data_IF_553403843270
#
_entry.id   IF_553403843270
#
_cell.length_a   1.000
_cell.length_b   1.000
_cell.length_c   1.000
_cell.angle_alpha   90.00
_cell.angle_beta   90.00
_cell.angle_gamma   90.00
#
_symmetry.space_group_name_H-M   'P 1'
#
loop_
_entity.id
_entity.type
_entity.pdbx_description
1 polymer ?
#
# COMPACT_ATOMS: atom_id res chain seq x y z
N UNK A 1 17.94 -1.34 12.89
CA UNK A 1 17.62 -2.54 11.65
C UNK A 1 16.24 -2.46 11.47
N UNK A 2 16.07 -1.59 10.04
CA UNK A 2 14.88 -1.75 9.14
C UNK A 2 14.80 -2.71 8.12
N UNK A 3 14.26 -3.57 7.55
CA UNK A 3 13.99 -4.21 6.66
C UNK A 3 12.32 -4.31 6.01
N UNK A 4 12.28 -4.96 4.78
CA UNK A 4 11.00 -4.76 4.57
C UNK A 4 10.84 -6.24 3.14
N UNK A 5 9.95 -6.62 3.75
CA UNK A 5 10.11 -8.65 2.90
C UNK A 5 8.68 -8.64 2.33
N UNK A 6 8.54 -9.54 1.39
CA UNK A 6 7.65 -9.76 1.26
C UNK A 6 6.62 -11.17 2.20
N UNK A 7 5.43 -10.58 2.20
CA UNK A 7 4.49 -11.43 3.17
C UNK A 7 4.73 -12.52 2.96
N UNK A 8 4.83 -13.86 3.97
CA UNK A 8 4.93 -15.33 3.79
C UNK A 8 4.18 -16.03 4.86
N UNK A 9 4.36 -17.26 4.72
CA UNK A 9 3.07 -18.39 5.28
C UNK A 9 3.60 -17.94 6.85
N UNK A 10 5.12 -17.77 7.41
CA UNK A 10 5.63 -17.20 9.08
C UNK A 10 4.68 -16.14 9.22
N UNK A 11 4.08 -15.26 8.58
CA UNK A 11 3.85 -14.00 9.02
C UNK A 11 2.39 -13.55 8.60
N UNK A 12 1.46 -14.69 8.25
CA UNK A 12 0.34 -14.57 8.05
C UNK A 12 -0.26 -13.74 9.20
N UNK A 13 -0.08 -14.56 10.47
CA UNK A 13 -1.13 -14.62 11.73
C UNK A 13 -0.63 -13.00 12.27
N UNK A 14 0.40 -12.55 12.02
CA UNK A 14 0.94 -10.81 12.69
C UNK A 14 0.46 -10.31 11.47
N UNK A 15 0.30 -10.37 9.99
CA UNK A 15 -0.30 -9.23 8.99
C UNK A 15 -1.82 -9.61 9.40
N UNK A 16 -2.47 -10.53 9.46
CA UNK A 16 -3.94 -10.33 9.58
C UNK A 16 -4.44 -9.49 10.87
N UNK A 17 -3.69 -9.79 12.04
CA UNK A 17 -3.20 -8.98 13.29
C UNK A 17 -3.80 -7.15 12.77
N UNK A 18 -2.72 -7.16 12.16
CA UNK A 18 -2.06 -5.83 11.84
C UNK A 18 -3.40 -5.25 10.76
N UNK A 19 -3.96 -5.90 10.22
CA UNK A 19 -5.19 -5.77 8.81
C UNK A 19 -6.18 -5.42 9.92
N UNK A 20 -6.67 -6.48 10.48
CA UNK A 20 -7.20 -5.94 11.35
C UNK A 20 -7.44 -4.46 12.38
N UNK A 21 -6.65 -4.32 13.21
CA UNK A 21 -6.02 -2.96 13.44
C UNK A 21 -6.38 -2.05 12.66
N UNK A 22 -6.01 -1.89 11.15
CA UNK A 22 -6.05 -0.94 10.37
C UNK A 22 -7.31 -0.97 10.04
N UNK A 23 -8.64 -1.43 9.77
CA UNK A 23 -9.63 -1.46 9.55
C UNK A 23 -10.38 -1.09 10.70
N UNK A 24 -9.78 -1.22 12.05
CA UNK A 24 -10.54 -0.94 13.82
C UNK A 24 -10.07 0.54 13.05
N UNK A 25 -8.85 0.90 12.88
CA UNK A 25 -8.67 2.75 13.18
C UNK A 25 -9.37 3.49 12.16
N UNK A 26 -9.55 2.86 11.07
CA UNK A 26 -10.43 3.09 9.91
C UNK A 26 -11.89 3.32 9.66
N UNK A 27 -12.47 2.50 11.33
CA UNK A 27 -13.83 2.48 11.43
C UNK A 27 -15.34 1.92 10.51
N UNK A 28 -14.18 0.99 9.93
CA UNK A 28 -15.33 0.10 9.04
C UNK A 28 -15.46 -1.44 9.40
N UNK A 29 -16.88 -1.63 9.16
CA UNK A 29 -17.32 -2.64 9.89
C UNK A 29 -17.14 -4.30 9.22
N UNK A 30 -16.36 -4.06 8.31
CA UNK A 30 -16.03 -4.78 7.68
C UNK A 30 -15.38 -5.86 8.19
N UNK A 31 -15.61 -7.12 8.17
CA UNK A 31 -14.93 -8.41 8.98
C UNK A 31 -13.57 -8.60 7.99
N UNK A 32 -12.02 -8.20 9.13
CA UNK A 32 -11.09 -7.87 8.49
C UNK A 32 -9.99 -9.31 7.97
N UNK A 33 -10.43 -10.44 9.06
CA UNK A 33 -10.56 -11.62 8.59
C UNK A 33 -10.76 -12.28 7.07
N UNK A 34 -12.51 -12.27 7.20
CA UNK A 34 -12.74 -12.65 5.74
C UNK A 34 -12.06 -11.88 4.70
N UNK A 35 -11.82 -10.48 4.72
CA UNK A 35 -10.93 -9.60 3.80
C UNK A 35 -10.12 -10.19 3.37
N UNK A 36 -9.25 -10.84 4.43
CA UNK A 36 -7.47 -11.31 4.33
C UNK A 36 -7.53 -12.77 3.52
N UNK A 37 -8.62 -13.84 3.86
CA UNK A 37 -8.81 -15.07 3.86
C UNK A 37 -9.65 -15.01 2.07
N UNK A 38 -10.35 -14.27 1.83
CA UNK A 38 -11.31 -14.23 0.66
C UNK A 38 -10.88 -13.34 -0.16
N UNK A 39 -9.75 -12.77 0.20
CA UNK A 39 -9.41 -11.57 -1.29
C UNK A 39 -8.21 -11.43 -1.21
N UNK A 40 -7.44 -10.97 0.18
CA UNK A 40 -6.04 -10.75 0.00
C UNK A 40 -4.96 -11.72 -0.09
N UNK A 41 -5.35 -13.01 0.43
CA UNK A 41 -4.00 -14.16 0.47
C UNK A 41 -4.45 -14.92 -0.86
N UNK A 42 -5.86 -15.16 -1.29
CA UNK A 42 -6.08 -15.62 -2.62
C UNK A 42 -5.07 -14.88 -4.08
N UNK A 43 -5.46 -13.43 -3.79
CA UNK A 43 -5.25 -12.64 -5.28
C UNK A 43 -3.33 -12.46 -5.07
N UNK A 44 -2.89 -12.70 -3.34
CA UNK A 44 -1.04 -12.57 -3.31
C UNK A 44 -0.85 -14.25 -4.22
N UNK A 45 -1.34 -14.79 -3.65
CA UNK A 45 -1.14 -16.66 -4.27
C UNK A 45 -1.02 -16.69 -6.13
N UNK A 46 -2.73 -16.15 -6.26
CA UNK A 46 -2.45 -15.56 -7.94
C UNK A 46 -1.90 -14.64 -8.45
N UNK A 47 -0.67 -14.11 -7.48
CA UNK A 47 -0.10 -12.63 -8.35
C UNK A 47 -0.35 -12.13 -8.95
N UNK A 48 -1.82 -11.60 -8.70
CA UNK A 48 -2.34 -10.16 -8.58
C UNK A 48 -2.27 -9.28 -8.11
N UNK A 49 -1.72 -9.70 -6.67
CA UNK A 49 -1.11 -8.00 -6.01
C UNK A 49 0.12 -8.70 -4.93
N UNK A 50 0.26 -8.13 -4.16
CA UNK A 50 2.06 -8.03 -3.71
C UNK A 50 1.82 -7.31 -2.00
N UNK A 51 1.97 -8.25 -1.20
CA UNK A 51 2.30 -7.52 -0.15
C UNK A 51 3.40 -7.61 0.68
N UNK A 52 4.02 -6.11 1.07
CA UNK A 52 5.23 -6.07 1.98
C UNK A 52 4.99 -5.99 3.26
N UNK A 53 5.77 -6.41 4.58
CA UNK A 53 5.97 -6.22 5.96
C UNK A 53 6.78 -5.59 6.12
N UNK A 54 6.57 -4.53 7.00
CA UNK A 54 8.26 -3.74 7.40
C UNK A 54 8.63 -4.41 8.60
N UNK A 55 9.62 -4.09 9.39
CA UNK A 55 10.35 -4.54 10.07
C UNK A 55 11.15 -3.56 11.34
N UNK A 56 11.09 -3.28 12.36
CA UNK A 56 12.51 -2.59 12.97
C UNK A 56 12.72 -3.35 14.35
N UNK A 57 13.88 -3.41 14.28
CA UNK A 57 13.73 -4.19 15.18
C UNK A 57 13.68 -5.28 15.18
N UNK A 58 13.43 -6.15 14.64
CA UNK A 58 12.96 -7.86 15.20
C UNK A 58 11.48 -7.81 14.80
N UNK A 59 10.77 -6.33 15.11
CA UNK A 59 9.12 -6.54 15.29
C UNK A 59 8.60 -5.55 13.74
N UNK A 60 7.84 -6.90 13.63
CA UNK A 60 7.12 -6.08 12.36
C UNK A 60 6.00 -5.44 13.03
N UNK A 61 5.92 -4.17 11.85
CA UNK A 61 5.18 -3.24 12.41
C UNK A 61 4.43 -2.29 11.44
N UNK A 62 4.32 -3.02 10.54
CA UNK A 62 3.66 -2.14 8.95
C UNK A 62 3.57 -3.16 7.71
N UNK A 63 2.27 -2.47 7.23
CA UNK A 63 2.31 -3.33 5.83
C UNK A 63 1.83 -2.78 5.15
N UNK A 64 2.47 -3.12 3.33
CA UNK A 64 1.84 -2.04 2.16
C UNK A 64 1.38 -3.36 1.55
N UNK A 65 0.23 -3.32 0.67
CA UNK A 65 -0.24 -3.77 -0.31
C UNK A 65 -0.71 -3.26 -1.78
N UNK A 66 0.05 -3.76 -2.91
CA UNK A 66 0.38 -2.83 -4.11
C UNK A 66 -0.17 -3.75 -5.28
N UNK A 67 -0.73 -3.29 -6.29
CA UNK A 67 -0.30 -4.17 -7.45
C UNK A 67 -0.44 -3.58 -8.45
N UNK A 68 0.40 -3.68 -9.68
CA UNK A 68 -0.36 -3.60 -10.93
C UNK A 68 -1.29 -3.57 -11.57
N UNK A 69 -2.54 -2.53 -11.74
CA UNK A 69 -3.83 -2.44 -12.47
C UNK A 69 -3.75 -3.29 -14.09
N UNK A 70 -4.40 -4.59 -14.13
CA UNK A 70 -4.43 -5.81 -15.07
C UNK A 70 -6.10 -5.62 -15.31
N UNK A 71 -6.33 -6.10 -16.50
CA UNK A 71 -7.64 -6.43 -16.86
C UNK A 71 -8.09 -8.11 -16.38
N UNK A 72 -8.61 -8.29 -15.51
CA UNK A 72 -9.01 -9.79 -14.88
C UNK A 72 -8.41 -9.66 -13.00
N UNK A 73 -7.78 -8.18 -12.52
CA UNK A 73 -8.09 -7.94 -11.30
C UNK A 73 -9.23 -7.26 -11.17
N UNK A 74 -10.19 -7.97 -9.97
CA UNK A 74 -11.29 -7.44 -9.25
C UNK A 74 -11.24 -5.61 -8.78
N UNK A 75 -10.33 -5.43 -8.91
CA UNK A 75 -9.90 -3.85 -8.53
C UNK A 75 -8.94 -3.33 -8.74
N UNK A 76 -9.39 -3.33 -10.54
CA UNK A 76 -8.54 -3.05 -11.64
C UNK A 76 -8.99 -1.20 -11.87
N UNK A 77 -8.49 -0.45 -11.97
CA UNK A 77 -9.32 0.92 -12.01
C UNK A 77 -8.03 1.85 -13.12
N UNK A 78 -7.17 1.78 -13.43
CA UNK A 78 -6.05 2.32 -14.46
C UNK A 78 -5.19 1.28 -14.90
N UNK A 79 -5.64 0.58 -15.94
CA UNK A 79 -4.84 -0.48 -16.71
C UNK A 79 -3.54 -0.14 -16.82
N UNK A 80 -2.63 -1.16 -16.58
CA UNK A 80 -0.92 -0.77 -16.48
C UNK A 80 -0.57 -0.03 -15.58
N UNK A 81 -1.36 0.94 -14.57
CA UNK A 81 -0.74 1.62 -13.62
C UNK A 81 -0.50 0.79 -12.55
N UNK A 82 0.39 1.23 -11.45
CA UNK A 82 0.63 0.61 -10.33
C UNK A 82 -0.40 1.38 -9.79
N UNK A 83 -1.20 0.66 -8.46
CA UNK A 83 -1.99 0.93 -7.61
C UNK A 83 -1.31 0.73 -5.94
N UNK A 84 -1.25 1.52 -5.28
CA UNK A 84 -0.88 1.55 -3.68
C UNK A 84 -2.15 1.69 -2.89
N UNK A 85 -2.23 0.29 -3.05
CA UNK A 85 -4.17 0.22 -2.15
C UNK A 85 -4.33 0.77 -0.90
N UNK A 86 -3.11 -0.31 -0.01
CA UNK A 86 -3.39 0.09 1.46
C UNK A 86 -2.04 0.01 1.93
N UNK A 87 -1.57 1.33 3.02
CA UNK A 87 -0.23 1.15 3.76
C UNK A 87 -0.81 2.01 5.44
N UNK A 88 -0.22 0.90 6.13
CA UNK A 88 -0.62 0.99 7.62
C UNK A 88 1.10 0.54 7.90
N UNK A 89 1.11 1.53 9.01
CA UNK A 89 2.49 1.88 9.97
C UNK A 89 1.54 1.48 11.78
N UNK A 90 1.39 0.73 12.34
CA UNK A 90 1.40 0.63 14.00
C UNK A 90 1.86 1.85 14.41
N UNK A 91 0.57 2.46 15.19
CA UNK A 91 0.25 3.63 16.19
C UNK A 91 1.55 3.80 16.72
N UNK A 92 2.40 3.44 17.34
CA UNK A 92 3.39 2.96 18.19
C UNK A 92 4.60 3.37 17.39
N UNK A 93 4.79 2.97 16.63
CA UNK A 93 5.65 3.08 15.34
C UNK A 93 6.00 4.42 14.32
N UNK A 94 5.14 5.24 14.11
CA UNK A 94 4.43 6.03 13.24
C UNK A 94 5.84 7.23 13.17
N UNK A 95 5.70 8.27 12.44
CA UNK A 95 6.08 9.70 12.30
C UNK A 95 8.05 9.55 12.63
N UNK A 96 8.68 8.13 12.40
CA UNK A 96 10.10 7.79 11.98
C UNK A 96 10.32 7.73 10.96
N UNK A 97 9.56 7.72 9.64
CA UNK A 97 9.51 8.22 8.25
C UNK A 97 9.37 6.52 7.70
N UNK A 98 9.36 4.97 8.50
CA UNK A 98 8.92 4.06 8.43
C UNK A 98 7.92 3.40 7.33
N UNK A 99 6.72 4.61 7.06
CA UNK A 99 5.48 4.84 5.77
C UNK A 99 6.54 4.84 4.80
N UNK A 100 7.19 5.64 4.55
CA UNK A 100 7.65 6.59 3.49
C UNK A 100 8.78 5.64 2.73
N UNK A 101 9.59 4.52 3.72
CA UNK A 101 10.48 3.56 3.34
C UNK A 101 9.74 2.69 2.87
N UNK A 102 8.32 2.06 3.62
CA UNK A 102 7.82 1.14 2.82
C UNK A 102 6.92 1.85 2.13
N UNK A 103 6.59 2.55 1.59
CA UNK A 103 6.22 3.08 0.11
C UNK A 103 7.05 2.91 -0.88
N UNK A 104 8.28 3.50 -0.84
CA UNK A 104 9.10 3.99 -1.40
C UNK A 104 9.64 2.36 -1.98
N UNK A 105 9.69 1.56 -0.75
CA UNK A 105 10.38 0.00 -1.79
C UNK A 105 9.44 -0.64 -2.17
N UNK A 106 7.64 -0.53 -2.02
CA UNK A 106 6.71 -0.80 -3.05
C UNK A 106 6.87 -0.26 -4.66
N UNK A 107 6.78 1.02 -4.34
CA UNK A 107 7.08 2.16 -5.77
C UNK A 107 8.35 1.70 -6.51
N UNK A 108 9.50 1.13 -5.99
CA UNK A 108 10.28 0.88 -6.78
C UNK A 108 10.73 -0.42 -7.37
N UNK A 109 9.33 -1.56 -6.73
CA UNK A 109 9.11 -2.99 -7.36
C UNK A 109 8.35 -3.02 -8.03
N UNK A 110 7.68 -1.84 -8.45
CA UNK A 110 6.32 -1.18 -9.41
C UNK A 110 7.16 -1.15 -10.70
N UNK A 111 8.05 -0.02 -10.49
CA UNK A 111 8.96 0.00 -11.41
C UNK A 111 9.72 -0.68 -12.26
N UNK A 112 10.35 -1.50 -11.07
CA UNK A 112 11.17 -2.62 -11.39
C UNK A 112 9.78 -3.61 -12.38
N UNK A 113 9.04 -3.81 -12.28
CA UNK A 113 8.11 -4.32 -13.06
C UNK A 113 7.49 -3.46 -14.38
N UNK A 114 8.32 -2.56 -14.41
CA UNK A 114 7.76 -1.66 -16.04
C UNK A 114 6.91 -1.07 -15.51
N UNK A 115 6.08 -1.00 -14.58
CA UNK A 115 5.41 0.00 -14.18
C UNK A 115 5.41 1.79 -14.62
N UNK A 116 4.78 2.69 -14.56
CA UNK A 116 5.65 3.90 -15.54
C UNK A 116 4.86 5.24 -14.56
N UNK A 117 3.92 4.83 -14.39
CA UNK A 117 2.70 5.59 -13.37
C UNK A 117 2.36 5.07 -12.05
N UNK A 118 2.10 5.46 -10.99
CA UNK A 118 1.77 4.86 -9.75
C UNK A 118 0.53 5.92 -9.05
N UNK A 119 -0.69 5.67 -8.77
CA UNK A 119 -1.55 6.32 -7.98
C UNK A 119 -2.04 5.62 -6.74
N UNK A 120 -2.98 6.31 -6.28
CA UNK A 120 -3.59 5.94 -4.78
C UNK A 120 -4.99 6.82 -4.33
N UNK A 121 -5.55 6.07 -4.12
CA UNK A 121 -6.87 6.70 -3.16
C UNK A 121 -7.17 6.83 -2.36
N UNK A 122 -6.38 7.77 -1.20
CA UNK A 122 -6.45 8.41 -0.11
C UNK A 122 -7.53 8.85 0.59
N UNK A 123 -7.97 8.27 1.88
CA UNK A 123 -8.81 8.50 2.28
C UNK A 123 -8.24 10.09 2.99
N UNK A 124 -9.02 11.09 3.60
CA UNK A 124 -8.97 12.40 4.12
C UNK A 124 -7.87 12.77 5.08
N UNK A 125 -7.51 11.81 6.00
CA UNK A 125 -6.42 11.67 6.60
C UNK A 125 -4.82 11.13 6.33
N UNK A 126 -4.96 10.79 4.95
CA UNK A 126 -3.77 9.89 4.30
C UNK A 126 -3.10 10.85 3.44
N UNK A 127 -3.96 11.90 2.56
CA UNK A 127 -3.87 12.95 2.07
C UNK A 127 -2.25 13.53 2.03
N UNK A 128 -2.42 14.18 3.05
CA UNK A 128 -0.53 14.86 3.88
C UNK A 128 0.72 13.80 3.52
N UNK A 129 0.22 12.56 4.17
CA UNK A 129 1.41 11.79 3.31
C UNK A 129 1.67 11.09 2.30
N UNK A 130 0.28 11.23 1.22
CA UNK A 130 1.19 10.51 0.04
C UNK A 130 1.30 11.98 -0.54
N UNK A 131 0.91 13.21 -0.64
CA UNK A 131 1.17 14.54 -0.76
C UNK A 131 3.17 15.09 -0.32
N UNK A 132 3.28 14.20 0.99
CA UNK A 132 4.67 14.68 1.16
C UNK A 132 5.79 13.52 0.35
N UNK A 133 5.26 12.38 -0.61
CA UNK A 133 5.38 11.21 -0.83
C UNK A 133 5.58 11.60 -2.11
N UNK A 134 5.17 12.82 -2.92
CA UNK A 134 5.28 13.46 -4.52
C UNK A 134 3.86 12.85 -4.88
N UNK A 135 2.83 12.68 -4.17
CA UNK A 135 1.80 11.95 -5.01
C UNK A 135 1.01 13.62 -5.51
N UNK A 136 0.23 13.75 -6.41
CA UNK A 136 -0.10 15.36 -6.63
C UNK A 136 -1.90 14.82 -7.07
N UNK A 137 -2.73 15.48 -6.49
CA UNK A 137 -4.03 15.68 -6.67
C UNK A 137 -4.41 15.83 -8.38
N UNK A 138 -5.12 14.82 -9.13
CA UNK A 138 -5.42 14.85 -10.18
C UNK A 138 -6.64 15.35 -10.39
N UNK A 139 -7.18 15.45 -11.61
CA UNK A 139 -8.80 15.79 -12.07
C UNK A 139 -9.82 14.92 -11.98
N UNK A 140 -9.15 13.43 -11.57
CA UNK A 140 -9.64 12.27 -11.88
C UNK A 140 -10.63 11.78 -10.39
N UNK A 141 -11.49 11.47 -10.70
CA UNK A 141 -12.55 11.16 -9.16
C UNK A 141 -13.01 9.32 -9.43
N UNK A 142 -12.48 8.91 -7.96
CA UNK A 142 -13.20 7.64 -7.76
C UNK A 142 -14.46 7.50 -7.41
N UNK A 143 -15.90 7.08 -8.34
CA UNK A 143 -17.50 7.34 -7.99
C UNK A 143 -17.36 6.18 -6.92
N UNK A 144 -16.52 5.11 -7.07
CA UNK A 144 -16.82 3.95 -6.21
C UNK A 144 -15.79 3.74 -4.83
N UNK A 145 -15.27 4.62 -4.70
CA UNK A 145 -15.17 5.04 -3.29
C UNK A 145 -15.00 6.26 -2.77
N UNK A 146 -15.52 6.83 -3.44
CA UNK A 146 -15.70 8.48 -3.39
C UNK A 146 -14.79 9.05 -3.05
N UNK A 147 -13.48 8.94 -3.89
CA UNK A 147 -12.29 9.89 -2.77
C UNK A 147 -11.71 10.06 -4.85
N UNK A 148 -10.69 11.54 -4.28
CA UNK A 148 -10.04 12.02 -5.62
C UNK A 148 -8.81 10.92 -5.85
N UNK A 149 -8.46 11.04 -6.32
CA UNK A 149 -7.08 10.40 -7.48
C UNK A 149 -5.98 11.39 -7.46
N UNK A 150 -5.05 10.59 -6.61
CA UNK A 150 -3.51 10.70 -6.52
C UNK A 150 -2.78 10.21 -7.25
N UNK A 151 -1.63 10.83 -8.45
CA UNK A 151 -0.55 9.90 -8.70
C UNK A 151 0.37 10.78 -8.86
N UNK A 152 1.87 9.71 -8.97
CA UNK A 152 2.66 9.99 -9.47
C UNK A 152 3.55 9.30 -10.71
N UNK A 153 4.57 10.35 -11.09
CA UNK A 153 5.26 9.19 -12.54
C UNK A 153 6.42 8.42 -11.48
N UNK A 154 6.49 6.90 -11.61
CA UNK A 154 7.29 6.35 -11.02
C UNK A 154 8.76 6.69 -11.50
N UNK A 155 9.20 7.05 -11.94
CA UNK A 155 10.79 7.51 -12.13
C UNK A 155 10.63 9.18 -11.80
N UNK A 156 9.86 9.94 -10.83
CA UNK A 156 10.47 11.14 -10.38
C UNK A 156 10.88 10.04 -8.92
N UNK A 157 12.26 10.61 -8.44
CA UNK A 157 12.72 10.05 -6.92
C UNK A 157 11.77 10.96 -6.20
N UNK A 158 11.72 10.26 -4.82
CA UNK A 158 11.74 10.42 -3.48
C UNK A 158 12.27 11.90 -3.20
N UNK A 159 12.75 13.06 -3.42
CA UNK A 159 13.65 13.70 -3.16
C UNK A 159 13.85 13.67 -1.45
N UNK A 160 12.82 13.42 -1.04
CA UNK A 160 13.47 13.27 0.42
C UNK A 160 14.42 11.96 0.68
N UNK A 161 15.35 11.23 -0.04
CA UNK A 161 15.88 9.87 -0.16
C UNK A 161 17.24 10.40 -0.58
N UNK A 162 17.57 11.72 -0.83
CA UNK A 162 18.44 12.11 -1.70
C UNK A 162 19.49 12.87 -1.16
N UNK A 163 19.21 12.41 0.36
CA UNK A 163 19.91 13.51 1.15
C UNK A 163 20.95 12.24 2.51
#
# INVERSE_FOLDING_TARGET
MIRVFPLNDKYKEVFGKMFADYYDELGCDEDADHLVDEYVLPDLLAGLLRVDLIEEDGATCGFCIYQTDEPGNEWNFKDGWGDIREIYITQAKRRKGLGKFLLYTAEMRLKESGVKNIYALPDTDAVDFFAACGYELTDEFCAELECNVYAKNAESGCECCAK
#
